data_IF_408265730855
#
_entry.id   IF_408265730855
#
_cell.length_a   1.000
_cell.length_b   1.000
_cell.length_c   1.000
_cell.angle_alpha   90.00
_cell.angle_beta   90.00
_cell.angle_gamma   90.00
#
_symmetry.space_group_name_H-M   'P 1'
#
loop_
_entity.id
_entity.type
_entity.pdbx_description
1 polymer ?
#
# COMPACT_ATOMS: atom_id res chain seq x y z
N UNK A 1 24.87 -10.56 -12.70
CA UNK A 1 23.73 -9.35 -12.09
C UNK A 1 23.84 -10.50 -10.72
N UNK A 2 24.33 -11.30 -9.84
CA UNK A 2 23.98 -12.75 -9.19
C UNK A 2 22.89 -12.25 -8.14
N UNK A 3 21.58 -12.03 -8.68
CA UNK A 3 20.00 -11.99 -7.77
C UNK A 3 20.31 -12.28 -6.56
N UNK A 4 20.47 -13.77 -6.63
CA UNK A 4 20.89 -14.51 -4.91
C UNK A 4 22.14 -13.74 -3.70
N UNK A 5 22.94 -13.20 -4.17
CA UNK A 5 24.41 -12.42 -3.55
C UNK A 5 23.48 -11.31 -3.24
N UNK A 6 22.36 -10.34 -4.21
CA UNK A 6 21.97 -9.26 -3.57
C UNK A 6 20.45 -9.50 -2.72
N UNK A 7 19.76 -10.82 -2.78
CA UNK A 7 19.14 -11.45 -1.51
C UNK A 7 19.66 -11.33 -0.39
N UNK A 8 20.71 -11.94 -0.09
CA UNK A 8 21.90 -12.11 1.38
C UNK A 8 22.00 -10.76 1.46
N UNK A 9 22.43 -10.14 0.83
CA UNK A 9 22.02 -8.25 1.47
C UNK A 9 21.17 -7.67 1.87
N UNK A 10 20.30 -8.22 1.28
CA UNK A 10 18.99 -7.64 1.48
C UNK A 10 18.39 -8.01 2.80
N UNK A 11 18.31 -9.05 2.62
CA UNK A 11 17.59 -10.17 4.04
C UNK A 11 18.55 -9.39 5.40
N UNK A 12 19.78 -8.92 4.86
CA UNK A 12 20.31 -8.47 6.34
C UNK A 12 20.38 -6.89 6.64
N UNK A 13 19.38 -6.15 5.57
CA UNK A 13 18.81 -4.97 5.76
C UNK A 13 20.14 -3.96 5.00
N UNK A 14 20.91 -4.57 4.00
CA UNK A 14 22.05 -3.93 3.53
C UNK A 14 21.53 -3.44 2.60
N UNK A 15 22.32 -2.16 2.16
CA UNK A 15 21.62 -1.41 1.11
C UNK A 15 22.89 -1.66 -0.26
N UNK A 16 22.29 -2.29 -1.37
CA UNK A 16 22.73 -2.00 -2.77
C UNK A 16 23.36 -0.85 -3.08
N UNK A 17 24.37 -0.88 -4.08
CA UNK A 17 25.14 -0.22 -4.74
C UNK A 17 24.34 1.18 -5.68
N UNK A 18 24.75 2.23 -5.31
CA UNK A 18 22.96 3.17 -6.50
C UNK A 18 23.28 2.49 -8.17
N UNK A 19 24.33 1.75 -9.08
CA UNK A 19 24.68 1.55 -10.02
C UNK A 19 23.66 -0.20 -9.97
N UNK A 20 23.92 -0.89 -8.78
CA UNK A 20 22.90 -2.06 -9.26
C UNK A 20 21.37 -1.59 -9.02
N UNK A 21 21.50 -0.92 -8.17
CA UNK A 21 19.66 -0.05 -7.74
C UNK A 21 18.94 -0.42 -9.44
N UNK A 22 19.85 0.69 -9.82
CA UNK A 22 19.36 1.06 -11.26
C UNK A 22 19.39 -0.25 -12.42
N UNK A 23 20.50 -0.78 -12.13
CA UNK A 23 20.67 -2.21 -13.35
C UNK A 23 19.03 -2.82 -12.53
N UNK A 24 18.97 -3.05 -11.46
CA UNK A 24 17.70 -3.86 -11.07
C UNK A 24 16.09 -2.94 -11.50
N UNK A 25 16.37 -1.94 -11.46
CA UNK A 25 14.99 -1.06 -11.47
C UNK A 25 14.59 -1.41 -13.16
N UNK A 26 16.22 -1.27 -13.84
CA UNK A 26 15.63 -1.20 -15.62
C UNK A 26 14.84 -2.76 -15.92
N UNK A 27 16.04 -3.22 -15.39
CA UNK A 27 15.37 -5.14 -15.68
C UNK A 27 13.81 -5.04 -15.01
N UNK A 28 13.84 -4.30 -13.91
CA UNK A 28 12.20 -5.07 -13.30
C UNK A 28 11.71 -4.29 -14.63
N UNK A 29 11.44 -3.22 -14.92
CA UNK A 29 11.07 -2.42 -15.74
C UNK A 29 10.58 -3.01 -17.41
N UNK A 30 11.65 -3.74 -17.74
CA UNK A 30 11.96 -4.91 -18.99
C UNK A 30 10.89 -5.71 -18.62
N UNK A 31 10.51 -6.58 -17.44
CA UNK A 31 9.81 -7.30 -17.08
C UNK A 31 8.39 -6.86 -16.94
N UNK A 32 7.67 -5.61 -16.55
CA UNK A 32 6.62 -5.45 -16.43
C UNK A 32 6.19 -4.62 -17.70
N UNK A 33 6.61 -4.04 -18.62
CA UNK A 33 6.18 -3.81 -19.59
C UNK A 33 5.66 -4.61 -20.35
N UNK A 34 5.79 -6.16 -20.23
CA UNK A 34 5.07 -7.21 -20.52
C UNK A 34 3.94 -7.99 -19.92
N UNK A 35 3.76 -7.33 -18.75
CA UNK A 35 2.50 -7.33 -17.76
C UNK A 35 1.38 -6.90 -18.07
N UNK A 36 0.27 -7.36 -18.11
CA UNK A 36 -1.25 -6.38 -18.36
C UNK A 36 -1.26 -5.85 -16.57
N UNK A 37 -2.41 -4.50 -17.14
CA UNK A 37 -2.99 -3.88 -16.04
C UNK A 37 -3.30 -4.97 -15.06
N UNK A 38 -3.39 -6.06 -15.51
CA UNK A 38 -4.57 -7.13 -14.82
C UNK A 38 -3.56 -8.44 -14.84
N UNK A 39 -3.33 -8.84 -13.76
CA UNK A 39 -2.19 -9.69 -13.62
C UNK A 39 -3.52 -11.28 -13.61
N UNK A 40 -3.11 -12.15 -13.94
CA UNK A 40 -4.06 -13.34 -13.44
C UNK A 40 -3.19 -14.36 -12.89
N UNK A 41 -3.38 -15.10 -11.57
CA UNK A 41 -3.08 -16.06 -10.90
C UNK A 41 -3.76 -17.59 -9.72
N UNK A 42 -2.74 -18.14 -9.51
CA UNK A 42 -3.90 -19.20 -8.72
C UNK A 42 -3.45 -19.34 -7.51
N UNK A 43 -4.53 -19.97 -6.81
CA UNK A 43 -4.32 -20.32 -5.27
C UNK A 43 -3.16 -21.62 -5.18
N UNK A 44 -2.56 -21.80 -4.28
CA UNK A 44 -2.23 -20.84 -2.95
C UNK A 44 -1.62 -19.90 -3.15
N UNK A 45 -2.31 -19.00 -2.77
CA UNK A 45 -1.21 -17.59 -2.32
C UNK A 45 -1.18 -16.84 -1.15
N UNK A 46 -0.16 -16.40 -0.90
CA UNK A 46 -0.28 -14.96 0.00
C UNK A 46 -0.43 -13.64 0.00
N UNK A 47 -1.43 -13.03 0.45
CA UNK A 47 -1.87 -11.55 0.33
C UNK A 47 -1.39 -10.53 1.11
N UNK A 48 -0.75 -9.64 1.13
CA UNK A 48 -0.27 -8.89 1.80
C UNK A 48 -0.19 -7.76 1.52
N UNK A 49 -1.00 -7.10 2.42
CA UNK A 49 -1.27 -5.58 2.67
C UNK A 49 -0.18 -4.40 2.16
N UNK A 50 -0.26 -3.20 2.89
CA UNK A 50 0.58 -2.09 2.88
C UNK A 50 1.26 -2.75 3.63
N UNK A 51 2.97 -2.30 3.96
CA UNK A 51 4.37 -2.35 4.38
C UNK A 51 4.53 -0.90 5.24
N UNK A 52 4.71 0.22 4.04
CA UNK A 52 5.12 1.61 4.45
C UNK A 52 6.82 1.39 4.84
N UNK A 53 7.56 0.59 4.49
CA UNK A 53 8.76 0.60 4.98
C UNK A 53 9.03 0.10 6.12
N UNK A 54 8.15 -0.59 6.91
CA UNK A 54 8.59 -1.28 7.59
C UNK A 54 9.31 -2.83 7.94
N UNK A 55 10.58 -2.37 7.08
CA UNK A 55 11.26 -3.87 6.99
C UNK A 55 11.21 -5.07 7.69
N UNK A 56 11.57 -4.98 9.15
CA UNK A 56 11.60 -5.63 9.92
C UNK A 56 10.24 -6.62 9.83
N UNK A 57 9.19 -5.80 9.56
CA UNK A 57 8.17 -6.71 9.53
C UNK A 57 7.72 -7.41 8.56
N UNK A 58 7.85 -6.99 6.97
CA UNK A 58 8.37 -7.69 6.17
C UNK A 58 9.18 -8.93 6.20
N UNK A 59 9.93 -9.06 7.20
CA UNK A 59 10.79 -9.75 7.13
C UNK A 59 10.10 -11.35 8.19
N UNK A 60 9.67 -10.69 8.51
CA UNK A 60 8.53 -11.48 9.36
C UNK A 60 7.19 -12.21 9.18
N UNK A 61 6.86 -11.57 7.95
CA UNK A 61 5.66 -11.99 7.34
C UNK A 61 5.98 -13.00 5.98
N UNK A 62 7.86 -12.96 5.87
CA UNK A 62 7.97 -14.33 5.08
C UNK A 62 8.13 -14.89 6.48
N UNK A 63 8.78 -14.91 7.55
CA UNK A 63 8.76 -16.56 8.26
C UNK A 63 7.43 -16.47 8.70
N UNK A 64 6.31 -16.17 8.57
CA UNK A 64 5.11 -16.42 9.12
C UNK A 64 4.16 -16.75 7.89
N UNK A 65 4.25 -16.73 6.84
CA UNK A 65 3.73 -16.84 5.64
C UNK A 65 4.86 -18.12 4.85
N UNK A 66 5.81 -18.44 5.30
CA UNK A 66 6.84 -19.23 4.53
C UNK A 66 7.72 -17.92 3.35
N UNK A 67 8.82 -18.72 2.91
CA UNK A 67 10.02 -17.96 2.05
C UNK A 67 9.24 -18.23 1.08
N UNK A 68 9.84 -17.35 -0.43
CA UNK A 68 9.83 -17.34 -1.89
C UNK A 68 11.23 -18.37 -2.22
N UNK A 69 10.68 -19.01 -2.99
CA UNK A 69 9.50 -19.63 -4.11
C UNK A 69 8.42 -20.72 -3.49
N UNK A 70 8.83 -21.32 -1.91
CA UNK A 70 7.75 -22.13 -1.94
C UNK A 70 6.45 -22.00 -1.30
N UNK A 71 6.61 -20.37 -0.80
CA UNK A 71 5.02 -19.67 -1.13
C UNK A 71 5.10 -18.74 -2.58
N UNK A 72 3.95 -18.20 -2.94
CA UNK A 72 3.39 -17.16 -4.10
C UNK A 72 3.07 -16.26 -2.99
N UNK A 73 3.24 -14.75 -3.41
CA UNK A 73 2.65 -14.01 -2.73
C UNK A 73 2.39 -13.18 -3.57
N UNK A 74 1.31 -11.89 -3.55
CA UNK A 74 0.67 -10.89 -3.82
C UNK A 74 0.74 -9.88 -2.86
N UNK A 75 1.44 -8.91 -3.41
CA UNK A 75 1.29 -7.36 -2.63
C UNK A 75 0.72 -6.59 -2.98
N UNK A 76 -0.13 -5.97 -2.31
CA UNK A 76 -1.15 -5.16 -2.70
C UNK A 76 -0.68 -3.62 -2.87
N UNK A 77 0.18 -3.56 -2.64
CA UNK A 77 0.81 -1.57 -2.81
C UNK A 77 1.37 -1.21 -1.45
N UNK A 78 1.99 0.05 -1.78
CA UNK A 78 2.30 1.30 -0.52
C UNK A 78 3.71 0.18 0.58
N UNK A 79 4.20 0.16 -0.39
CA UNK A 79 6.00 -0.40 0.21
C UNK A 79 6.98 0.56 0.57
N UNK A 80 6.46 1.52 0.35
CA UNK A 80 7.92 2.97 0.63
C UNK A 80 6.39 3.81 1.94
N UNK A 81 7.37 5.06 1.94
CA UNK A 81 7.19 5.96 3.10
C UNK A 81 6.87 5.71 4.86
N UNK A 82 6.59 6.57 5.14
CA UNK A 82 6.08 5.97 6.66
C UNK A 82 7.15 5.29 8.11
N UNK A 83 7.57 4.38 7.12
CA UNK A 83 8.92 3.71 7.65
C UNK A 83 10.02 4.19 7.26
N UNK A 84 11.08 4.00 8.17
CA UNK A 84 12.30 4.32 8.08
C UNK A 84 13.84 3.42 6.88
N UNK A 85 12.86 2.47 6.61
CA UNK A 85 13.75 1.30 5.75
C UNK A 85 12.75 1.08 3.99
N UNK A 86 12.20 1.92 4.15
CA UNK A 86 11.27 1.90 2.80
C UNK A 86 12.58 1.09 1.13
N UNK A 87 13.95 1.94 1.27
CA UNK A 87 14.75 1.52 0.44
C UNK A 87 14.72 -0.10 0.72
N UNK A 88 15.28 -0.81 1.60
CA UNK A 88 15.45 -2.04 1.84
C UNK A 88 14.24 -2.91 1.54
N UNK A 89 12.94 -2.08 1.80
CA UNK A 89 11.82 -2.74 1.41
C UNK A 89 11.63 -3.26 -0.07
N UNK A 90 11.61 -2.03 -0.62
CA UNK A 90 11.09 -2.23 -1.92
C UNK A 90 12.25 -3.13 -3.44
N UNK A 91 13.84 -2.80 -2.68
CA UNK A 91 14.95 -2.99 -3.40
C UNK A 91 14.58 -5.37 -2.57
N UNK A 92 14.09 -5.08 -1.73
CA UNK A 92 13.56 -6.79 -1.55
C UNK A 92 12.82 -7.27 -2.43
N UNK A 93 11.61 -6.69 -2.48
CA UNK A 93 10.35 -7.07 -3.18
C UNK A 93 11.15 -7.17 -4.90
N UNK A 94 11.62 -5.55 -5.29
CA UNK A 94 12.20 -5.65 -6.52
C UNK A 94 12.90 -7.23 -7.02
N UNK A 95 14.12 -7.30 -5.85
CA UNK A 95 14.59 -8.56 -6.43
C UNK A 95 13.88 -9.91 -6.03
N UNK A 96 13.25 -10.06 -5.42
CA UNK A 96 12.21 -11.08 -5.33
C UNK A 96 11.64 -11.76 -6.95
N UNK A 97 10.85 -10.57 -7.06
CA UNK A 97 9.55 -10.58 -8.49
C UNK A 97 11.00 -10.97 -9.09
N UNK A 98 12.02 -9.85 -9.64
CA UNK A 98 13.28 -10.30 -10.53
C UNK A 98 13.51 -12.02 -10.59
N UNK A 99 13.35 -12.09 -9.35
CA UNK A 99 14.28 -13.63 -9.39
C UNK A 99 13.21 -14.89 -9.29
N UNK A 100 11.86 -14.61 -8.65
CA UNK A 100 11.06 -15.61 -8.90
C UNK A 100 9.60 -14.95 -9.30
N UNK A 101 9.69 -14.60 -10.82
CA UNK A 101 7.99 -14.04 -11.62
C UNK A 101 7.19 -14.41 -11.49
N UNK A 102 7.22 -15.35 -11.39
CA UNK A 102 5.49 -16.36 -11.36
C UNK A 102 5.34 -16.80 -9.75
N UNK A 103 5.68 -16.23 -8.65
CA UNK A 103 5.93 -16.56 -7.55
C UNK A 103 5.64 -15.30 -6.57
N UNK A 104 6.48 -14.23 -7.28
CA UNK A 104 5.54 -12.93 -6.30
C UNK A 104 5.27 -11.97 -7.47
N UNK A 105 4.28 -11.18 -7.12
CA UNK A 105 3.58 -10.22 -7.64
C UNK A 105 2.97 -9.14 -6.70
N UNK A 106 3.30 -7.56 -7.84
CA UNK A 106 3.48 -6.79 -7.52
C UNK A 106 2.14 -5.46 -7.86
N UNK A 107 1.35 -5.18 -7.18
CA UNK A 107 0.63 -4.12 -7.45
C UNK A 107 1.06 -2.65 -7.17
N UNK A 108 0.12 -1.86 -7.91
CA UNK A 108 0.75 -0.30 -7.41
C UNK A 108 -0.04 0.50 -6.11
N UNK A 109 0.70 0.50 -5.08
CA UNK A 109 -0.04 1.19 -4.10
C UNK A 109 -0.12 2.90 -4.87
N UNK A 110 -0.94 4.10 -3.82
CA UNK A 110 -1.03 5.30 -4.14
C UNK A 110 0.45 5.62 -3.60
N UNK A 111 0.93 5.05 -2.66
CA UNK A 111 2.41 5.93 -1.92
C UNK A 111 3.39 5.32 -3.08
N UNK A 112 3.20 4.82 -4.68
CA UNK A 112 4.17 4.30 -5.28
C UNK A 112 3.88 5.69 -6.25
N UNK A 113 4.70 6.86 -5.78
CA UNK A 113 4.22 7.81 -6.53
C UNK A 113 4.89 8.91 -6.36
N UNK A 114 5.49 9.69 -7.26
CA UNK A 114 6.68 11.14 -6.92
C UNK A 114 5.70 12.13 -5.86
N UNK A 115 4.77 12.29 -6.12
CA UNK A 115 4.30 13.76 -5.28
C UNK A 115 4.38 13.00 -3.79
N UNK A 116 3.52 11.79 -3.59
CA UNK A 116 3.58 11.21 -2.18
C UNK A 116 4.88 11.07 -1.32
N UNK A 117 5.68 10.26 -2.10
CA UNK A 117 7.29 10.22 -1.66
C UNK A 117 7.50 11.41 -1.68
N UNK A 118 8.09 12.39 -2.18
CA UNK A 118 8.26 14.00 -2.15
C UNK A 118 7.82 14.09 -0.41
N UNK A 119 6.75 13.74 0.15
CA UNK A 119 5.62 14.28 1.17
C UNK A 119 6.25 13.92 2.68
N UNK A 120 6.66 12.29 1.97
CA UNK A 120 5.56 11.27 3.35
C UNK A 120 7.23 10.29 3.63
N UNK A 121 8.36 11.02 3.61
CA UNK A 121 9.67 10.44 3.63
C UNK A 121 10.45 9.89 2.76
N UNK A 122 9.71 9.19 2.10
CA UNK A 122 10.94 8.57 1.02
C UNK A 122 12.05 9.13 0.24
N UNK A 123 11.70 10.03 -0.52
CA UNK A 123 12.58 10.98 -0.67
C UNK A 123 13.75 11.38 -0.08
N UNK A 124 13.56 11.63 1.46
CA UNK A 124 14.76 12.31 2.31
C UNK A 124 15.36 11.13 2.71
N UNK A 125 14.69 9.31 2.55
CA UNK A 125 15.79 8.76 2.77
C UNK A 125 16.14 8.63 1.81
N UNK A 126 16.18 8.57 0.71
CA UNK A 126 16.71 7.95 -0.58
C UNK A 126 18.03 9.02 -0.04
N UNK A 127 18.00 10.19 -0.21
CA UNK A 127 19.49 11.19 -0.36
C UNK A 127 19.90 11.31 1.61
N UNK A 128 19.49 11.19 2.28
CA UNK A 128 20.38 10.30 3.67
C UNK A 128 20.91 9.26 3.55
N UNK A 129 20.66 8.57 2.57
CA UNK A 129 21.20 6.74 2.46
C UNK A 129 22.55 6.83 1.80
N UNK A 130 21.60 7.50 0.66
CA UNK A 130 22.70 7.59 -0.57
C UNK A 130 23.11 8.56 -0.80
N UNK A 131 23.10 9.89 -0.34
CA UNK A 131 23.76 11.08 -0.61
C UNK A 131 22.85 11.98 -1.27
N UNK A 132 23.12 13.34 -0.98
CA UNK A 132 22.60 14.35 -1.90
C UNK A 132 22.47 14.53 -3.66
N UNK A 133 23.68 14.00 -4.29
CA UNK A 133 23.25 13.75 -5.03
C UNK A 133 23.24 12.37 -5.81
N UNK A 134 22.49 11.75 -5.30
CA UNK A 134 21.73 10.06 -5.51
C UNK A 134 21.09 10.47 -6.68
N UNK A 135 20.73 9.75 -7.42
CA UNK A 135 19.68 9.03 -8.16
C UNK A 135 18.71 8.35 -8.23
N UNK A 136 18.58 7.13 -6.80
CA UNK A 136 18.12 6.08 -6.49
C UNK A 136 16.42 6.50 -6.03
N UNK A 137 15.73 7.43 -5.82
CA UNK A 137 14.72 7.80 -5.90
C UNK A 137 14.19 8.46 -7.23
N UNK A 138 14.83 8.82 -7.80
CA UNK A 138 14.21 8.86 -9.59
C UNK A 138 13.89 7.55 -10.19
N UNK A 139 15.30 6.25 -10.24
CA UNK A 139 15.20 5.32 -10.42
C UNK A 139 13.89 4.50 -10.15
N UNK A 140 13.69 4.96 -8.62
CA UNK A 140 12.71 3.89 -8.11
C UNK A 140 11.00 4.16 -8.56
N UNK A 141 11.28 5.79 -8.78
CA UNK A 141 10.05 6.39 -8.89
C UNK A 141 9.37 5.95 -10.75
N UNK A 142 10.52 6.27 -11.33
CA UNK A 142 10.16 5.83 -12.42
C UNK A 142 9.75 4.23 -13.16
N UNK A 143 10.13 3.35 -11.97
CA UNK A 143 10.07 2.08 -11.85
C UNK A 143 8.71 1.93 -11.27
N UNK A 144 8.05 2.74 -10.35
CA UNK A 144 6.60 3.21 -9.66
C UNK A 144 5.45 3.25 -11.02
N UNK A 145 5.95 3.75 -12.22
CA UNK A 145 5.38 3.93 -13.55
C UNK A 145 4.76 2.53 -14.40
N UNK A 146 5.69 1.63 -13.64
CA UNK A 146 5.88 -0.34 -14.37
C UNK A 146 4.70 -0.73 -13.69
N UNK A 147 4.31 -0.71 -12.56
CA UNK A 147 3.70 -1.58 -11.24
C UNK A 147 2.42 -1.59 -11.80
N UNK A 148 2.19 -3.25 -11.93
CA UNK A 148 0.72 -3.35 -12.45
C UNK A 148 -0.60 -2.76 -11.33
N UNK A 149 -1.85 -2.52 -12.26
CA UNK A 149 -3.04 -1.86 -10.86
C UNK A 149 -3.94 -2.99 -10.42
N UNK A 150 -4.00 -4.56 -11.06
CA UNK A 150 -4.74 -5.51 -10.36
C UNK A 150 -4.45 -6.62 -10.68
N UNK A 151 -5.16 -7.93 -9.76
CA UNK A 151 -5.30 -8.91 -9.53
C UNK A 151 -5.84 -10.10 -9.81
N UNK A 152 -6.54 -11.08 -10.97
CA UNK A 152 -7.03 -12.04 -10.52
C UNK A 152 -6.92 -13.14 -9.91
N UNK A 153 -7.13 -13.76 -8.97
CA UNK A 153 -7.10 -14.78 -8.22
C UNK A 153 -8.01 -15.71 -8.82
N UNK A 154 -7.51 -16.87 -9.27
CA UNK A 154 -8.13 -18.28 -10.04
C UNK A 154 -9.68 -18.15 -10.46
N UNK A 155 -9.52 -16.43 -11.56
CA UNK A 155 -10.74 -15.90 -11.90
C UNK A 155 -11.89 -15.88 -11.19
N UNK A 156 -11.96 -15.77 -9.72
CA UNK A 156 -13.05 -15.36 -9.22
C UNK A 156 -12.60 -14.11 -8.03
N UNK A 157 -11.27 -14.22 -7.34
CA UNK A 157 -10.86 -13.04 -6.51
C UNK A 157 -10.75 -11.80 -7.23
N UNK A 158 -11.25 -10.79 -6.77
CA UNK A 158 -10.23 -9.06 -7.82
C UNK A 158 -9.49 -8.94 -6.54
N UNK A 159 -8.81 -8.39 -6.91
CA UNK A 159 -7.28 -7.67 -5.88
C UNK A 159 -7.03 -6.76 -6.56
N UNK A 160 -7.09 -5.43 -5.65
CA UNK A 160 -6.70 -3.61 -5.77
C UNK A 160 -6.04 -2.98 -4.77
N UNK A 161 -5.12 -2.25 -4.83
CA UNK A 161 -4.55 -1.54 -3.75
C UNK A 161 -5.94 -0.76 -2.78
N UNK A 162 -6.61 0.40 -3.65
CA UNK A 162 -7.55 1.29 -3.12
C UNK A 162 -8.90 0.46 -3.27
N UNK A 163 -9.50 0.63 -4.27
CA UNK A 163 -11.00 0.21 -4.52
C UNK A 163 -11.19 0.26 -5.93
N UNK A 164 -12.88 0.62 -6.10
CA UNK A 164 -13.99 0.84 -6.78
C UNK A 164 -13.58 2.18 -7.49
N UNK A 165 -13.71 2.11 -9.02
CA UNK A 165 -13.95 3.46 -9.96
C UNK A 165 -14.99 3.70 -10.09
N UNK A 166 -16.55 4.84 -10.17
CA UNK A 166 -17.03 5.13 -11.20
C UNK A 166 -16.98 5.21 -12.64
N UNK A 167 -15.55 5.54 -12.83
CA UNK A 167 -14.86 5.38 -14.33
C UNK A 167 -14.50 3.76 -14.50
N UNK A 168 -14.67 2.79 -14.08
CA UNK A 168 -14.53 1.32 -14.06
C UNK A 168 -15.79 0.58 -13.56
N UNK A 169 -16.47 0.16 -14.46
CA UNK A 169 -17.42 -0.59 -14.77
C UNK A 169 -17.09 -1.82 -14.84
N UNK A 170 -16.04 -2.57 -15.56
CA UNK A 170 -15.46 -3.76 -16.24
C UNK A 170 -14.10 -3.49 -16.02
N UNK A 171 -13.27 -4.87 -15.59
CA UNK A 171 -12.11 -5.39 -15.66
C UNK A 171 -11.16 -5.41 -16.92
N UNK A 172 -11.98 -5.53 -18.22
CA UNK A 172 -10.85 -4.79 -19.45
C UNK A 172 -11.10 -3.50 -19.47
N UNK A 173 -11.76 -2.68 -19.01
CA UNK A 173 -11.29 -1.29 -18.45
C UNK A 173 -10.41 -0.95 -18.18
N UNK A 174 -10.09 -1.79 -16.95
CA UNK A 174 -8.43 -1.52 -16.58
C UNK A 174 -7.62 -1.96 -17.47
N UNK A 175 -7.51 -3.01 -17.82
CA UNK A 175 -6.44 -3.39 -18.98
C UNK A 175 -5.82 -2.60 -20.04
N UNK A 176 -7.06 -1.14 -20.49
CA UNK A 176 -6.84 -0.10 -21.61
C UNK A 176 -6.04 0.97 -20.67
N UNK A 177 -6.05 1.33 -19.71
CA UNK A 177 -5.36 2.21 -18.81
C UNK A 177 -3.90 2.69 -19.13
N UNK A 178 -3.51 3.67 -19.22
CA UNK A 178 -2.63 4.22 -19.88
C UNK A 178 -1.68 4.28 -18.42
N UNK A 179 -0.97 3.42 -17.69
CA UNK A 179 -0.27 3.26 -16.17
C UNK A 179 0.76 3.74 -16.72
N UNK A 180 1.59 3.69 -17.24
CA UNK A 180 3.31 4.51 -17.60
C UNK A 180 3.81 5.66 -17.21
N UNK A 181 2.73 6.03 -16.00
CA UNK A 181 2.98 7.38 -15.73
C UNK A 181 2.75 7.70 -14.30
N UNK A 182 2.79 9.10 -13.76
CA UNK A 182 2.50 9.32 -12.69
C UNK A 182 1.03 9.32 -11.91
N UNK A 183 0.53 8.45 -11.02
CA UNK A 183 -0.13 8.92 -10.63
C UNK A 183 -1.41 9.71 -11.37
N UNK A 184 -2.75 10.10 -11.68
CA UNK A 184 -3.44 11.38 -11.84
C UNK A 184 -3.56 11.82 -10.80
N UNK A 185 -4.26 13.27 -10.76
CA UNK A 185 -5.30 13.86 -9.23
C UNK A 185 -6.78 12.90 -9.17
N UNK A 186 -6.86 12.91 -10.84
CA UNK A 186 -8.46 12.03 -11.02
C UNK A 186 -8.47 11.17 -12.07
N UNK A 187 -9.38 10.22 -12.12
CA UNK A 187 -9.77 9.01 -13.13
C UNK A 187 -9.94 7.85 -12.42
N UNK A 188 -10.32 6.45 -13.20
CA UNK A 188 -9.66 5.74 -12.98
C UNK A 188 -8.57 5.25 -12.09
N UNK A 189 -7.28 5.43 -13.05
CA UNK A 189 -6.24 4.83 -12.07
C UNK A 189 -5.72 5.93 -10.67
N UNK A 190 -6.39 6.56 -10.96
CA UNK A 190 -6.32 7.17 -9.50
C UNK A 190 -7.61 6.62 -8.22
N UNK A 191 -8.50 7.08 -8.70
CA UNK A 191 -9.81 5.93 -7.67
C UNK A 191 -9.25 4.34 -7.60
N UNK A 192 -8.57 3.69 -8.29
CA UNK A 192 -8.18 1.97 -8.10
C UNK A 192 -7.27 2.63 -6.88
N UNK A 193 -6.43 3.19 -6.95
CA UNK A 193 -5.43 3.37 -5.46
C UNK A 193 -5.73 3.90 -4.05
N UNK A 194 -6.78 4.99 -4.61
CA UNK A 194 -7.42 6.08 -3.75
C UNK A 194 -8.94 5.62 -2.81
N UNK A 195 -9.47 4.63 -3.70
CA UNK A 195 -10.98 4.89 -3.12
C UNK A 195 -10.90 3.78 -2.07
N UNK A 196 -11.99 3.91 -1.35
CA UNK A 196 -12.46 3.46 -0.20
C UNK A 196 -13.81 2.75 0.19
N UNK A 197 -14.06 1.39 0.69
CA UNK A 197 -15.53 0.88 1.37
C UNK A 197 -15.95 2.52 2.18
N UNK A 198 -17.67 1.82 1.75
CA UNK A 198 -18.08 3.24 3.21
C UNK A 198 -18.04 2.48 4.57
N UNK A 199 -17.73 2.76 5.54
CA UNK A 199 -17.71 2.43 6.94
C UNK A 199 -19.35 2.58 7.36
N UNK A 200 -19.54 0.96 7.72
CA UNK A 200 -21.12 0.36 8.06
C UNK A 200 -20.50 0.56 9.59
N UNK A 201 -21.48 1.35 10.19
CA UNK A 201 -21.38 1.64 11.81
C UNK A 201 -21.89 0.08 12.49
N UNK A 202 -21.44 -0.86 12.69
CA UNK A 202 -22.05 -2.35 13.21
C UNK A 202 -22.73 -2.29 14.32
N UNK A 203 -22.93 -1.24 15.25
CA UNK A 203 -23.67 -0.88 16.36
C UNK A 203 -25.11 -0.98 16.53
N UNK A 204 -25.53 -0.34 15.82
CA UNK A 204 -26.83 0.27 15.71
C UNK A 204 -28.25 0.20 14.50
N UNK A 205 -28.03 -0.92 13.48
CA UNK A 205 -28.89 -0.95 12.44
C UNK A 205 -29.41 -2.75 12.16
N UNK A 206 -30.55 -2.83 11.78
CA UNK A 206 -30.86 -4.27 11.03
C UNK A 206 -30.84 -4.20 9.66
N UNK A 207 -30.34 -5.41 9.30
CA UNK A 207 -29.66 -5.62 8.17
C UNK A 207 -31.02 -4.67 7.02
N UNK A 208 -32.22 -5.03 7.04
CA UNK A 208 -33.28 -4.30 6.64
C UNK A 208 -33.28 -2.66 5.83
N UNK A 209 -32.69 -1.61 7.33
CA UNK A 209 -32.57 -0.45 6.66
C UNK A 209 -30.94 -0.22 5.89
N UNK A 210 -29.98 -1.05 5.73
CA UNK A 210 -28.97 -0.78 5.04
C UNK A 210 -28.83 -0.40 3.42
N UNK A 211 -29.95 -1.76 3.11
CA UNK A 211 -30.42 -1.76 1.64
C UNK A 211 -30.88 -0.38 1.14
N UNK A 212 -31.52 0.38 2.24
CA UNK A 212 -32.30 1.77 1.50
C UNK A 212 -31.57 2.67 2.42
N UNK A 213 -30.58 2.73 2.38
CA UNK A 213 -29.70 4.03 2.70
C UNK A 213 -29.32 4.59 1.55
N UNK A 214 -29.46 6.01 1.17
CA UNK A 214 -29.37 6.30 -0.20
C UNK A 214 -27.71 6.75 -0.73
N UNK A 215 -27.01 6.54 0.46
CA UNK A 215 -25.37 6.84 0.33
C UNK A 215 -24.74 5.11 -0.10
N UNK A 216 -25.27 4.32 0.43
CA UNK A 216 -25.01 2.76 -0.15
C UNK A 216 -25.26 2.28 -1.53
N UNK A 217 -26.18 3.42 -2.37
CA UNK A 217 -26.33 3.24 -3.70
C UNK A 217 -25.12 3.31 -4.65
N UNK A 218 -24.62 4.54 -4.28
CA UNK A 218 -23.78 5.41 -5.49
C UNK A 218 -22.28 5.10 -4.71
N UNK A 219 -21.41 5.71 -5.45
CA UNK A 219 -20.15 6.33 -5.13
C UNK A 219 -20.28 7.85 -4.40
N UNK A 220 -19.37 8.25 -3.31
CA UNK A 220 -19.40 9.57 -2.78
C UNK A 220 -18.17 10.02 -3.12
N UNK A 221 -18.25 11.47 -3.09
CA UNK A 221 -16.60 12.12 -3.27
C UNK A 221 -15.79 11.44 -1.84
N UNK A 222 -14.64 10.93 -1.99
CA UNK A 222 -13.86 10.72 -0.75
C UNK A 222 -13.40 11.85 0.09
N UNK A 223 -13.48 11.52 1.34
CA UNK A 223 -12.39 12.34 2.25
C UNK A 223 -11.17 13.07 1.99
N UNK A 224 -10.45 12.13 1.21
CA UNK A 224 -9.38 12.07 0.97
C UNK A 224 -9.06 13.41 0.08
N UNK A 225 -9.79 13.91 -0.50
CA UNK A 225 -9.77 14.51 -1.57
C UNK A 225 -9.18 14.01 -3.05
N UNK A 226 -9.02 12.53 -2.89
CA UNK A 226 -8.86 11.81 -4.23
C UNK A 226 -9.25 10.22 -3.93
N UNK A 227 -9.95 9.65 -4.99
CA UNK A 227 -10.83 8.69 -5.08
C UNK A 227 -12.49 8.76 -4.31
N UNK A 228 -13.06 7.68 -4.30
CA UNK A 228 -14.46 7.66 -3.80
C UNK A 228 -14.48 7.23 -2.83
N UNK A 229 -15.48 6.83 -1.96
CA UNK A 229 -16.20 5.87 -1.19
C UNK A 229 -17.31 5.25 -2.09
N UNK A 230 -17.05 4.12 -1.98
CA UNK A 230 -18.23 3.32 -2.58
C UNK A 230 -18.86 2.12 -1.20
N UNK A 231 -20.33 2.29 -1.35
CA UNK A 231 -21.31 1.01 -0.72
C UNK A 231 -21.56 0.34 -1.09
N UNK A 232 -22.05 -0.70 -0.35
CA UNK A 232 -22.44 -2.31 -0.75
C UNK A 232 -23.02 -2.47 -2.60
N UNK A 233 -24.07 -1.75 -2.89
CA UNK A 233 -24.58 -1.79 -4.34
C UNK A 233 -23.78 -1.50 -5.35
N UNK A 234 -22.73 -0.85 -5.15
CA UNK A 234 -21.52 -0.58 -6.28
C UNK A 234 -20.72 -1.86 -6.41
N UNK A 235 -20.46 -2.45 -5.08
CA UNK A 235 -19.78 -3.96 -4.93
C UNK A 235 -20.77 -5.25 -5.61
N UNK A 236 -21.88 -4.92 -5.01
CA UNK A 236 -22.76 -6.10 -5.88
C UNK A 236 -22.87 -6.10 -7.38
N UNK A 237 -23.19 -4.98 -8.07
CA UNK A 237 -23.00 -5.14 -8.95
C UNK A 237 -21.61 -4.85 -10.12
N UNK A 238 -20.29 -4.50 -9.28
CA UNK A 238 -19.48 -4.75 -9.93
C UNK A 238 -18.94 -6.41 -10.05
N UNK A 239 -19.32 -6.71 -8.72
CA UNK A 239 -18.79 -8.85 -8.61
C UNK A 239 -19.79 -9.01 -9.86
N UNK A 240 -21.17 -8.90 -9.77
CA UNK A 240 -21.86 -9.78 -11.02
C UNK A 240 -21.57 -9.53 -11.78
N UNK A 241 -20.92 -8.53 -12.71
CA UNK A 241 -20.88 -7.64 -14.04
C UNK A 241 -20.00 -8.60 -14.24
N UNK A 242 -18.84 -8.67 -13.51
CA UNK A 242 -17.37 -9.14 -13.86
C UNK A 242 -17.06 -10.50 -13.69
N UNK A 243 -18.60 -10.94 -12.99
CA UNK A 243 -18.14 -12.76 -12.37
C UNK A 243 -17.42 -12.94 -11.52
N UNK A 244 -17.05 -12.02 -10.65
CA UNK A 244 -16.24 -11.99 -9.36
C UNK A 244 -17.11 -12.31 -8.08
N UNK A 245 -16.16 -13.00 -7.37
CA UNK A 245 -17.06 -13.42 -6.08
C UNK A 245 -17.02 -12.53 -4.98
N UNK A 246 -15.54 -11.63 -4.65
CA UNK A 246 -15.24 -11.04 -3.41
C UNK A 246 -13.50 -10.12 -4.29
N UNK A 247 -13.71 -9.15 -3.10
CA UNK A 247 -12.81 -7.91 -3.60
C UNK A 247 -11.72 -8.31 -2.35
N UNK A 248 -10.18 -8.38 -2.82
CA UNK A 248 -9.61 -7.93 -1.56
C UNK A 248 -8.83 -6.63 -1.79
N UNK A 249 -8.46 -5.92 -0.44
CA UNK A 249 -7.78 -4.76 -0.92
C UNK A 249 -6.85 -4.58 0.46
N UNK A 250 -6.39 -3.36 0.13
CA UNK A 250 -5.27 -2.34 1.31
C UNK A 250 -5.77 -0.94 1.88
N UNK A 251 -4.65 -0.34 1.86
CA UNK A 251 -4.40 0.97 2.08
C UNK A 251 -5.54 1.96 2.88
N UNK A 252 -6.44 0.77 3.92
CA UNK A 252 -7.24 1.73 4.97
C UNK A 252 -6.57 0.87 6.32
N UNK A 253 -5.85 1.29 7.43
CA UNK A 253 -5.41 0.78 8.47
C UNK A 253 -6.61 0.43 9.42
N UNK A 254 -6.60 -1.10 9.32
CA UNK A 254 -7.27 -1.95 10.44
C UNK A 254 -6.24 -2.18 11.60
N UNK A 255 -6.93 -1.85 12.47
CA UNK A 255 -6.40 -2.02 14.19
C UNK A 255 -6.00 -3.80 14.38
N UNK A 256 -6.85 -4.29 13.80
CA UNK A 256 -6.85 -5.86 14.30
C UNK A 256 -5.77 -6.40 12.82
N UNK A 257 -5.46 -5.76 12.10
CA UNK A 257 -4.65 -6.06 10.88
C UNK A 257 -5.46 -6.61 9.60
N UNK A 258 -7.09 -7.17 9.70
CA UNK A 258 -8.21 -6.98 8.13
C UNK A 258 -9.43 -6.05 8.86
N UNK A 259 -9.83 -5.91 7.69
CA UNK A 259 -11.75 -5.53 8.32
C UNK A 259 -12.41 -6.12 6.96
N UNK A 260 -13.43 -6.42 7.63
CA UNK A 260 -14.36 -7.25 6.30
C UNK A 260 -15.85 -6.51 6.15
N UNK A 261 -15.73 -6.11 5.11
CA UNK A 261 -16.89 -5.29 4.63
C UNK A 261 -18.10 -5.57 4.16
N UNK A 262 -19.53 -5.53 3.88
CA UNK A 262 -20.45 -5.97 3.04
C UNK A 262 -20.47 -7.64 3.13
N UNK A 263 -20.52 -8.54 4.24
CA UNK A 263 -21.05 -9.93 4.44
C UNK A 263 -19.86 -10.54 4.14
N UNK A 264 -18.47 -9.56 4.02
CA UNK A 264 -17.57 -10.66 3.52
C UNK A 264 -17.48 -10.16 1.42
N UNK A 265 -17.97 -9.65 0.86
CA UNK A 265 -17.63 -9.33 -0.47
C UNK A 265 -16.48 -8.55 -0.38
N UNK A 266 -16.28 -7.40 0.40
CA UNK A 266 -15.29 -6.51 0.57
C UNK A 266 -14.17 -7.32 1.66
N UNK A 267 -13.06 -6.99 1.29
CA UNK A 267 -11.56 -7.23 2.53
C UNK A 267 -10.80 -6.52 2.23
N UNK A 268 -10.56 -5.67 3.38
CA UNK A 268 -9.11 -4.75 3.51
C UNK A 268 -8.11 -5.45 4.25
N UNK A 269 -6.58 -5.79 4.00
CA UNK A 269 -5.79 -6.36 4.52
C UNK A 269 -4.96 -5.29 4.75
N UNK A 270 -4.32 -5.68 6.02
CA UNK A 270 -3.33 -4.25 6.94
C UNK A 270 -1.99 -5.20 7.08
N UNK A 271 -1.17 -5.23 6.72
CA UNK A 271 0.54 -5.63 6.53
C UNK A 271 1.24 -5.21 7.68
N UNK A 272 1.46 -3.77 8.29
CA UNK A 272 2.50 -3.06 9.14
C UNK A 272 2.02 -3.16 10.57
N UNK A 273 1.91 -4.07 10.87
CA UNK A 273 1.85 -3.77 12.77
C UNK A 273 2.59 -2.72 13.67
N UNK A 274 1.99 -1.96 14.43
CA UNK A 274 2.39 -0.90 15.29
C UNK A 274 2.66 0.23 14.05
N UNK A 275 1.87 0.87 12.95
CA UNK A 275 1.87 1.38 11.81
C UNK A 275 2.72 2.64 12.51
N UNK A 276 3.56 3.38 11.79
CA UNK A 276 4.26 4.21 12.35
C UNK A 276 4.90 4.40 13.66
N UNK A 277 5.31 2.98 13.90
CA UNK A 277 6.46 2.84 15.03
C UNK A 277 5.08 3.39 16.27
N UNK A 278 3.69 3.58 16.46
CA UNK A 278 2.93 3.94 17.31
C UNK A 278 1.68 4.26 17.09
N UNK A 279 1.18 3.47 16.06
CA UNK A 279 -0.40 2.78 16.30
C UNK A 279 -1.30 1.81 17.10
N UNK A 280 -0.02 1.22 17.32
CA UNK A 280 0.01 -0.10 18.73
C UNK A 280 -1.39 -0.97 17.65
N UNK A 281 -2.01 -1.22 16.27
CA UNK A 281 -1.97 -1.79 15.40
C UNK A 281 -1.80 -3.24 15.07
N UNK A 282 -2.34 -4.19 15.40
CA UNK A 282 -1.87 -5.64 14.67
C UNK A 282 -1.35 -5.39 12.43
N UNK A 283 -1.18 -6.38 12.75
CA UNK A 283 -1.39 -6.48 10.85
C UNK A 283 -1.82 -8.26 10.95
N UNK A 284 -1.85 -8.67 9.75
CA UNK A 284 -2.52 -9.84 9.06
C UNK A 284 -1.29 -10.10 7.57
N UNK A 285 -1.74 -10.85 7.57
CA UNK A 285 -1.48 -11.48 5.87
C UNK A 285 -2.54 -12.64 5.36
N UNK A 286 -3.49 -12.26 4.80
CA UNK A 286 -4.00 -13.62 4.16
C UNK A 286 -3.48 -14.83 2.91
N UNK A 287 -3.58 -15.58 3.83
CA UNK A 287 -3.37 -17.23 3.22
C UNK A 287 -4.52 -17.79 2.51
N UNK A 288 -4.57 -17.48 0.89
CA UNK A 288 -6.08 -18.06 0.48
C UNK A 288 -5.28 -19.53 -0.52
N UNK A 289 -5.86 -20.94 -0.01
CA UNK A 289 -5.60 -21.66 -0.69
C UNK A 289 -6.65 -22.68 -1.75
N UNK A 290 -7.56 -21.79 -1.62
CA UNK A 290 -8.95 -21.63 -2.77
C UNK A 290 -9.51 -20.22 -2.17
N UNK A 291 -10.83 -20.12 -3.46
CA UNK A 291 -11.75 -18.97 -3.04
C UNK A 291 -12.14 -19.37 -1.98
N UNK A 292 -12.70 -20.47 -1.27
CA UNK A 292 -13.62 -20.08 -0.04
C UNK A 292 -12.83 -20.92 1.34
N UNK A 293 -11.71 -21.13 0.65
CA UNK A 293 -10.61 -21.63 1.87
C UNK A 293 -9.22 -20.86 2.20
N UNK A 294 -9.58 -20.46 3.11
CA UNK A 294 -8.23 -18.78 3.48
C UNK A 294 -8.28 -18.79 4.78
N UNK A 295 -7.36 -17.83 5.45
CA UNK A 295 -6.55 -17.45 6.93
C UNK A 295 -6.26 -16.34 6.81
N UNK A 296 -6.42 -15.44 8.25
CA UNK A 296 -5.68 -14.21 8.40
C UNK A 296 -4.92 -14.83 9.19
N UNK A 297 -3.50 -14.89 8.99
CA UNK A 297 -2.30 -15.11 9.80
C UNK A 297 -2.26 -13.34 11.06
N UNK A 298 -2.68 -13.26 11.76
CA UNK A 298 -2.78 -11.87 12.48
C UNK A 298 -1.45 -12.00 13.80
N UNK A 299 -0.58 -11.14 13.15
CA UNK A 299 0.69 -10.86 14.26
C UNK A 299 0.27 -9.40 14.99
N UNK A 300 1.80 -9.53 15.65
CA UNK A 300 2.52 -8.56 15.96
C UNK A 300 3.62 -7.76 15.51
N UNK A 301 3.73 -6.80 15.73
CA UNK A 301 5.18 -5.69 15.47
C UNK A 301 6.87 -6.67 15.54
N UNK A 302 7.49 -6.78 14.77
CA UNK A 302 9.26 -7.44 14.83
C UNK A 302 9.89 -7.01 16.43
N UNK A 303 10.33 -8.01 16.83
CA UNK A 303 10.92 -7.41 17.96
C UNK A 303 12.12 -6.65 17.90
N UNK A 304 12.75 -6.23 16.65
CA UNK A 304 13.35 -5.20 16.04
C UNK A 304 12.84 -3.99 16.29
N UNK A 305 11.86 -3.72 16.17
CA UNK A 305 10.63 -2.34 15.88
C UNK A 305 10.43 -2.43 17.30
N UNK A 306 9.91 -3.22 18.10
CA UNK A 306 9.96 -2.91 19.60
C UNK A 306 11.68 -2.60 20.31
N UNK A 307 12.20 -2.68 19.77
CA UNK A 307 13.52 -2.54 20.60
C UNK A 307 13.86 -1.23 20.25
N UNK A 308 13.60 -0.91 18.75
CA UNK A 308 13.79 0.45 18.24
C UNK A 308 12.88 1.30 19.22
N UNK A 309 11.84 0.95 19.32
CA UNK A 309 10.57 1.76 20.58
C UNK A 309 11.13 1.75 21.71
N UNK A 310 11.64 0.49 22.53
CA UNK A 310 11.79 0.80 23.64
C UNK A 310 13.58 1.52 23.94
N UNK A 311 14.33 1.43 22.93
CA UNK A 311 15.29 2.16 22.92
C UNK A 311 15.48 3.63 22.63
N UNK A 312 14.33 4.12 22.43
CA UNK A 312 14.04 5.82 22.46
C UNK A 312 13.81 6.41 23.56
N UNK A 313 13.26 5.72 24.99
CA UNK A 313 13.19 5.93 26.21
C UNK A 313 14.47 5.87 27.05
N UNK A 314 15.28 5.78 26.72
CA UNK A 314 16.12 6.70 27.68
C UNK A 314 17.04 8.18 27.49
N UNK A 315 17.05 8.42 25.98
CA UNK A 315 17.65 9.61 25.37
C UNK A 315 16.84 10.80 24.92
N UNK A 316 16.29 11.98 25.03
CA UNK A 316 15.37 12.68 24.33
C UNK A 316 15.93 13.12 22.79
N UNK A 317 17.27 12.69 22.48
CA UNK A 317 17.71 13.03 20.78
C UNK A 317 16.99 12.15 19.77
N UNK A 318 17.03 10.77 20.52
CA UNK A 318 15.86 9.90 19.49
C UNK A 318 14.59 10.07 18.94
N UNK A 319 13.71 10.48 20.26
CA UNK A 319 12.69 11.14 20.02
C UNK A 319 12.40 11.98 19.45
N UNK A 320 13.30 12.89 18.88
CA UNK A 320 13.89 14.24 18.27
C UNK A 320 13.64 13.91 17.09
N UNK A 321 14.70 12.47 16.97
CA UNK A 321 15.17 12.60 15.59
C UNK A 321 13.90 11.68 14.78
N UNK A 322 13.23 10.67 15.07
CA UNK A 322 11.59 10.38 14.94
C UNK A 322 10.59 11.49 14.74
N UNK A 323 10.71 12.05 15.20
CA UNK A 323 9.94 13.47 15.28
C UNK A 323 9.97 14.50 14.08
N UNK A 324 11.28 14.53 14.15
CA UNK A 324 11.70 15.47 13.11
C UNK A 324 11.45 14.79 11.89
N UNK A 325 11.99 13.65 11.72
CA UNK A 325 11.32 12.96 10.18
C UNK A 325 10.21 13.21 10.06
N UNK A 326 9.25 12.85 10.93
CA UNK A 326 8.12 13.29 10.58
C UNK A 326 7.21 13.89 10.54
N UNK A 327 8.05 15.13 11.17
CA UNK A 327 7.44 16.64 11.17
C UNK A 327 7.28 17.11 9.69
N UNK A 328 6.26 17.71 9.06
CA UNK A 328 6.03 18.43 7.98
C UNK A 328 6.69 20.05 7.70
N UNK A 329 7.85 20.08 6.58
CA UNK A 329 8.90 21.61 6.77
C UNK A 329 7.81 22.39 7.06
N UNK A 330 5.75 22.44 7.10
CA UNK A 330 5.87 23.60 6.88
C UNK A 330 4.80 24.29 8.41
N UNK A 331 4.95 24.15 9.24
CA UNK A 331 4.10 24.51 10.20
C UNK A 331 4.50 25.84 11.08
N UNK A 332 4.23 27.05 10.65
CA UNK A 332 3.73 28.09 10.81
C UNK A 332 3.44 27.96 12.60
N UNK A 333 4.54 28.81 13.71
CA UNK A 333 4.12 28.18 14.92
C UNK A 333 3.02 29.43 15.59
N UNK A 334 2.07 29.62 14.51
CA UNK A 334 0.53 30.65 15.59
C UNK A 334 -0.31 29.46 14.93
N UNK A 335 -0.69 28.23 15.46
CA UNK A 335 -1.82 27.83 15.84
C UNK A 335 -2.14 26.85 16.99
N UNK A 336 -1.75 26.99 17.88
CA UNK A 336 -2.15 25.89 19.65
C UNK A 336 -3.37 26.22 19.61
N UNK A 337 -4.05 25.11 19.07
CA UNK A 337 -5.51 24.30 19.62
C UNK A 337 -5.35 22.78 19.36
N UNK A 338 -5.70 22.04 20.16
CA UNK A 338 -5.31 20.44 20.90
C UNK A 338 -6.76 19.96 20.26
N UNK A 339 -6.84 19.53 19.31
CA UNK A 339 -7.24 18.38 18.63
C UNK A 339 -6.71 17.24 18.34
N UNK A 340 -7.30 15.90 19.48
CA UNK A 340 -6.48 14.48 18.61
C UNK A 340 -6.86 14.26 17.68
N UNK A 341 -6.40 15.06 16.82
CA UNK A 341 -6.47 14.98 15.48
C UNK A 341 -5.43 13.73 14.99
N UNK A 342 -5.51 12.93 14.51
CA UNK A 342 -3.82 11.73 13.84
C UNK A 342 -3.55 12.08 12.49
N UNK A 343 -2.57 12.79 12.98
CA UNK A 343 -1.82 13.88 11.82
C UNK A 343 -1.44 12.55 10.99
N UNK A 344 -1.54 11.71 10.68
CA UNK A 344 -1.01 10.71 10.36
C UNK A 344 -1.71 9.81 9.50
N UNK A 345 -3.71 10.26 8.93
CA UNK A 345 -4.98 9.78 8.82
C UNK A 345 -4.56 10.60 7.47
N UNK A 346 -4.66 9.98 6.12
CA UNK A 346 -4.85 10.31 5.25
C UNK A 346 -6.05 11.38 5.06
N UNK A 347 -7.04 11.34 6.07
CA UNK A 347 -8.40 12.64 6.37
C UNK A 347 -7.63 13.39 6.84
N UNK A 348 -6.59 13.82 7.80
CA UNK A 348 -5.84 14.65 8.18
C UNK A 348 -4.84 15.46 7.15
N UNK A 349 -4.42 14.70 6.67
CA UNK A 349 -3.51 15.26 5.85
C UNK A 349 -4.11 15.73 4.61
N UNK A 350 -5.00 15.07 4.07
CA UNK A 350 -6.05 15.79 2.87
C UNK A 350 -6.59 16.51 3.23
N UNK A 351 -7.23 17.50 4.31
CA UNK A 351 -7.43 18.12 5.01
C UNK A 351 -6.55 19.70 4.63
N UNK A 352 -5.08 19.14 5.50
CA UNK A 352 -4.01 20.01 5.25
C UNK A 352 -3.60 20.21 3.94
N UNK A 353 -3.67 19.42 2.92
CA UNK A 353 -3.64 19.62 1.67
C UNK A 353 -4.13 20.58 1.14
N UNK A 354 -5.27 20.06 1.11
CA UNK A 354 -6.69 21.57 0.80
C UNK A 354 -6.26 23.03 1.18
N UNK A 355 -5.60 23.03 2.10
CA UNK A 355 -5.53 24.36 3.10
C UNK A 355 -4.47 25.22 2.02
N UNK A 356 -3.67 24.56 1.17
CA UNK A 356 -2.29 24.88 0.93
C UNK A 356 -2.73 25.72 -0.33
N UNK A 357 -3.29 27.23 -0.76
CA UNK A 357 -3.18 27.65 -1.53
C UNK A 357 -1.71 27.30 -2.70
N UNK A 358 -2.23 26.99 -3.52
CA UNK A 358 -1.39 27.02 -4.66
C UNK A 358 -1.27 28.24 -5.34
N UNK A 359 -0.16 29.00 -5.34
CA UNK A 359 0.06 30.20 -6.15
C UNK A 359 0.07 29.80 -7.82
N UNK A 360 -0.72 29.76 -8.29
CA UNK A 360 -0.06 29.47 -9.86
C UNK A 360 0.35 30.53 -10.49
N UNK A 361 1.36 30.05 -11.04
CA UNK A 361 2.36 30.93 -11.72
C UNK A 361 2.21 30.08 -13.53
N UNK A 362 1.23 31.12 -14.52
CA UNK A 362 1.10 31.29 -15.45
C UNK A 362 2.14 30.85 -16.46
#
# INVERSE_FOLDING_TARGET
MELDDCLELLYQGRLLPEVTVRALCFKLKEMLVKESNVVHISTPVTVVGDIHGQFHDLLEIFQIGGAAPDTNYLFLGDYVDRGLYSVETIMLLVVLKLRYPHRVHLLRGNHESRQITQSYGFYTECLNKYGDGSKVWHYLTDLFDYLVLCCIIDNELFCVHGGLSPNVQTIDQIKIIDRYREIPHDGAMADLVWSDPEEINAGSMDHREEFYRESSQHFQVSPRGAGYTFGRCVVDKFLHSNNMSRIYRAHQLCNEGYQVYFDGLVTTVWSAPNYCYRCGNKASILELYSTNEFYFNVFDEAPENKLLNENVNPSATNLKAITDYFKDPVSDPLHTETTDADVFSDSYQARSASSRRVEYFL
#
